data_IF_029333423178
#
_entry.id   IF_029333423178
#
_cell.length_a   1.000
_cell.length_b   1.000
_cell.length_c   1.000
_cell.angle_alpha   90.00
_cell.angle_beta   90.00
_cell.angle_gamma   90.00
#
_symmetry.space_group_name_H-M   'P 1'
#
loop_
_entity.id
_entity.type
_entity.pdbx_description
1 polymer ?
#
# COMPACT_ATOMS: atom_id res chain seq x y z
N UNK A 1 43.69 -34.63 -12.78
CA UNK A 1 43.16 -32.81 -12.52
C UNK A 1 41.83 -33.06 -12.34
N UNK A 2 42.02 -32.76 -10.72
CA UNK A 2 40.69 -32.70 -9.55
C UNK A 2 40.22 -31.62 -9.83
N UNK A 3 38.80 -31.79 -10.34
CA UNK A 3 38.09 -30.73 -10.47
C UNK A 3 37.30 -30.28 -9.07
N UNK A 4 37.66 -29.13 -8.48
CA UNK A 4 37.29 -28.45 -7.81
C UNK A 4 36.07 -27.98 -7.73
N UNK A 5 34.54 -28.11 -7.40
CA UNK A 5 33.43 -27.61 -7.97
C UNK A 5 33.34 -26.67 -6.65
N UNK A 6 33.39 -25.26 -6.76
CA UNK A 6 33.00 -24.36 -5.68
C UNK A 6 31.70 -24.12 -5.02
N UNK A 7 31.45 -24.02 -3.50
CA UNK A 7 30.26 -23.97 -2.90
C UNK A 7 29.17 -23.41 -3.62
N UNK A 8 28.27 -23.46 -3.79
CA UNK A 8 26.85 -22.98 -4.22
C UNK A 8 26.72 -21.91 -3.30
N UNK A 9 26.64 -20.70 -3.58
CA UNK A 9 25.71 -19.47 -3.63
C UNK A 9 24.57 -19.26 -2.83
N UNK A 10 23.74 -19.90 -3.22
CA UNK A 10 22.63 -20.05 -2.79
C UNK A 10 21.80 -20.13 -1.62
N UNK A 11 23.16 -20.59 -0.45
CA UNK A 11 22.24 -21.16 0.87
C UNK A 11 23.11 -19.74 1.46
N UNK A 12 23.38 -18.57 1.19
CA UNK A 12 23.73 -17.83 2.69
C UNK A 12 22.22 -16.53 2.33
N UNK A 13 21.93 -16.21 1.20
CA UNK A 13 20.58 -15.64 1.06
C UNK A 13 19.31 -16.43 1.85
N UNK A 14 19.25 -17.19 1.93
CA UNK A 14 17.78 -18.02 2.93
C UNK A 14 18.18 -17.48 4.13
N UNK A 15 19.16 -17.33 4.95
CA UNK A 15 19.21 -16.93 6.37
C UNK A 15 18.99 -16.01 6.70
N UNK A 16 18.83 -14.98 6.02
CA UNK A 16 18.79 -13.53 6.38
C UNK A 16 17.44 -13.13 6.51
N UNK A 17 16.73 -13.29 5.74
CA UNK A 17 15.38 -13.72 5.23
C UNK A 17 14.37 -13.93 6.79
N UNK A 18 14.75 -15.07 7.18
CA UNK A 18 14.25 -15.83 8.24
C UNK A 18 14.58 -15.04 9.58
N UNK A 19 15.27 -14.12 9.96
CA UNK A 19 15.76 -14.03 11.13
C UNK A 19 14.77 -12.50 10.97
N UNK A 20 14.45 -11.96 10.30
CA UNK A 20 13.47 -10.64 10.09
C UNK A 20 11.93 -11.40 10.41
N UNK A 21 11.28 -12.64 9.84
CA UNK A 21 9.90 -12.33 10.11
C UNK A 21 10.10 -13.13 11.61
N UNK A 22 11.02 -13.52 12.19
CA UNK A 22 11.31 -14.32 13.58
C UNK A 22 10.84 -12.99 14.29
N UNK A 23 11.59 -12.21 14.54
CA UNK A 23 11.61 -10.81 15.07
C UNK A 23 10.27 -9.67 15.09
N UNK A 24 9.70 -9.94 14.30
CA UNK A 24 8.53 -9.43 13.77
C UNK A 24 7.07 -10.45 14.42
N UNK A 25 7.51 -11.47 14.24
CA UNK A 25 6.54 -12.43 14.68
C UNK A 25 5.88 -12.68 16.39
N UNK A 26 7.28 -12.17 17.12
CA UNK A 26 7.81 -11.89 18.89
C UNK A 26 7.06 -10.63 18.84
N UNK A 27 7.69 -9.58 17.98
CA UNK A 27 6.64 -7.82 18.51
C UNK A 27 5.53 -8.14 18.46
N UNK A 28 4.68 -8.92 17.36
CA UNK A 28 3.23 -9.00 17.45
C UNK A 28 2.53 -9.97 18.11
N UNK A 29 3.36 -10.96 18.89
CA UNK A 29 2.35 -11.58 20.06
C UNK A 29 2.85 -11.01 21.15
N UNK A 30 3.88 -10.29 21.68
CA UNK A 30 3.91 -9.36 22.55
C UNK A 30 2.95 -8.70 22.96
N UNK A 31 2.79 -7.86 21.64
CA UNK A 31 1.95 -6.59 21.47
C UNK A 31 0.19 -7.69 21.89
N UNK A 32 -0.17 -8.40 21.54
CA UNK A 32 -1.28 -8.82 21.43
C UNK A 32 -1.58 -9.51 22.73
N UNK A 33 -0.86 -9.93 23.65
CA UNK A 33 -0.71 -10.34 25.24
C UNK A 33 -0.80 -8.96 25.59
N UNK A 34 -0.26 -7.96 25.68
CA UNK A 34 -0.42 -6.46 26.41
C UNK A 34 -1.77 -6.07 26.47
N UNK A 35 -1.92 -6.04 24.75
CA UNK A 35 -3.21 -5.51 24.34
C UNK A 35 -4.49 -6.35 25.45
N UNK A 36 -4.41 -7.77 25.15
CA UNK A 36 -5.35 -8.38 25.65
C UNK A 36 -5.63 -8.52 27.49
N UNK A 37 -4.19 -8.13 28.00
CA UNK A 37 -4.41 -8.21 29.07
C UNK A 37 -4.58 -6.75 29.38
N UNK A 38 -4.73 -5.84 29.16
CA UNK A 38 -5.44 -4.57 29.16
C UNK A 38 -7.09 -4.18 29.03
N UNK A 39 -7.19 -5.33 28.22
CA UNK A 39 -8.57 -5.14 27.44
C UNK A 39 -9.40 -5.95 28.19
N UNK A 40 -9.01 -7.45 29.17
CA UNK A 40 -9.98 -8.26 29.66
C UNK A 40 -10.65 -7.43 31.08
N UNK A 41 -9.54 -6.06 32.00
CA UNK A 41 -10.82 -6.18 32.85
C UNK A 41 -11.57 -5.04 32.68
N UNK A 42 -11.75 -4.61 31.18
CA UNK A 42 -12.91 -3.34 30.51
C UNK A 42 -13.91 -4.27 30.34
N UNK A 43 -14.13 -5.49 30.31
CA UNK A 43 -15.34 -6.53 30.52
C UNK A 43 -16.28 -6.15 31.39
N UNK A 44 -15.27 -6.41 32.82
CA UNK A 44 -16.33 -6.47 33.81
C UNK A 44 -17.15 -5.36 34.66
N UNK A 45 -16.43 -3.91 33.55
CA UNK A 45 -17.13 -2.65 34.42
C UNK A 45 -18.46 -2.49 34.20
N UNK A 46 -19.32 -2.97 33.27
CA UNK A 46 -19.97 -2.55 32.88
C UNK A 46 -21.65 -2.13 33.66
N UNK A 47 -21.64 -2.35 34.69
CA UNK A 47 -22.59 -1.95 35.49
C UNK A 47 -22.43 -0.86 36.20
N UNK A 48 -21.87 -0.66 37.02
CA UNK A 48 -21.47 0.91 37.60
C UNK A 48 -21.50 2.11 36.87
N UNK A 49 -21.33 1.62 35.58
CA UNK A 49 -20.49 3.08 34.23
C UNK A 49 -22.38 3.18 33.77
N UNK A 50 -23.29 2.36 33.79
CA UNK A 50 -24.74 2.56 33.26
C UNK A 50 -25.51 3.20 34.21
N UNK A 51 -25.64 2.79 35.46
CA UNK A 51 -26.24 3.28 36.53
C UNK A 51 -25.58 4.84 36.98
N UNK A 52 -24.40 5.34 36.96
CA UNK A 52 -23.91 6.70 36.85
C UNK A 52 -24.32 7.49 35.75
N UNK A 53 -24.39 6.44 34.42
CA UNK A 53 -24.78 7.55 33.22
C UNK A 53 -26.36 7.91 33.27
N UNK A 54 -27.10 7.01 34.01
CA UNK A 54 -28.69 7.06 34.09
C UNK A 54 -29.14 8.27 35.33
N UNK A 55 -28.35 7.89 36.25
CA UNK A 55 -28.48 9.49 37.10
C UNK A 55 -28.24 10.86 36.86
N UNK A 56 -27.14 10.94 35.41
CA UNK A 56 -26.63 11.85 35.11
C UNK A 56 -27.83 12.69 34.12
N UNK A 57 -28.41 11.81 33.01
CA UNK A 57 -29.13 11.76 32.43
C UNK A 57 -30.65 11.95 33.19
N UNK A 58 -30.90 11.88 34.05
CA UNK A 58 -32.62 11.62 34.90
C UNK A 58 -32.32 12.94 35.58
N UNK A 59 -31.13 13.71 35.62
CA UNK A 59 -31.12 15.07 36.74
C UNK A 59 -31.77 15.94 35.95
N UNK A 60 -32.54 16.73 37.13
CA UNK A 60 -33.64 17.96 37.17
C UNK A 60 -33.01 18.68 35.85
N UNK A 61 -31.74 19.46 36.37
CA UNK A 61 -31.01 19.75 35.36
C UNK A 61 -30.71 19.37 33.39
N UNK A 62 -30.69 18.28 33.42
CA UNK A 62 -30.38 17.48 32.69
C UNK A 62 -31.45 16.78 31.31
N UNK A 63 -32.60 17.31 32.01
CA UNK A 63 -33.97 16.70 31.42
C UNK A 63 -34.36 17.17 30.43
N UNK A 64 -33.97 18.80 30.09
CA UNK A 64 -34.50 19.65 28.92
C UNK A 64 -33.32 19.36 27.70
N UNK A 65 -32.07 19.39 27.81
CA UNK A 65 -31.17 18.84 27.22
C UNK A 65 -31.34 17.19 26.49
N UNK A 66 -31.98 16.42 27.23
CA UNK A 66 -31.98 14.85 27.11
C UNK A 66 -33.23 15.61 25.70
N UNK A 67 -34.68 16.16 26.01
CA UNK A 67 -35.57 16.50 25.24
C UNK A 67 -35.08 16.40 24.18
N UNK A 68 -34.13 17.94 23.98
CA UNK A 68 -33.85 18.17 23.05
C UNK A 68 -32.90 17.19 21.79
N UNK A 69 -32.15 16.54 22.61
CA UNK A 69 -31.20 15.23 22.09
C UNK A 69 -32.32 14.15 21.25
N UNK A 70 -33.35 13.99 22.22
CA UNK A 70 -34.12 13.47 21.58
C UNK A 70 -34.87 13.51 20.31
N UNK A 71 -35.59 14.75 20.25
CA UNK A 71 -36.06 15.55 18.91
C UNK A 71 -34.79 15.57 17.94
N UNK A 72 -33.75 16.24 18.12
CA UNK A 72 -32.63 15.94 17.04
C UNK A 72 -32.37 14.70 16.51
N UNK A 73 -32.53 13.30 17.79
CA UNK A 73 -32.53 12.19 16.89
C UNK A 73 -33.44 11.47 16.46
N UNK A 74 -35.02 12.49 15.95
CA UNK A 74 -36.29 12.15 15.55
C UNK A 74 -36.80 11.06 16.07
N UNK A 75 -36.29 11.08 17.40
CA UNK A 75 -36.93 10.04 18.83
C UNK A 75 -38.29 10.39 19.13
N UNK A 76 -38.31 11.41 19.96
CA UNK A 76 -39.62 12.12 20.49
C UNK A 76 -39.80 13.75 19.79
N UNK A 77 -41.06 14.08 19.50
CA UNK A 77 -41.80 15.30 18.56
C UNK A 77 -40.99 16.48 19.46
N UNK A 78 -41.29 17.64 18.73
CA UNK A 78 -41.15 19.28 19.36
C UNK A 78 -41.39 19.37 20.59
N UNK A 79 -42.92 18.75 20.42
CA UNK A 79 -43.70 19.15 21.84
C UNK A 79 -42.99 18.26 23.31
N UNK A 80 -41.76 17.71 22.80
CA UNK A 80 -41.26 17.29 24.13
C UNK A 80 -40.83 18.21 24.99
N UNK A 81 -40.23 17.87 26.33
CA UNK A 81 -39.88 18.51 27.65
C UNK A 81 -39.20 18.33 28.36
N UNK A 82 -39.10 18.97 29.17
CA UNK A 82 -38.09 18.62 31.06
C UNK A 82 -38.95 17.61 31.38
N UNK A 83 -40.32 17.76 31.23
CA UNK A 83 -41.24 17.12 32.23
C UNK A 83 -41.68 15.80 31.56
N UNK A 84 -41.60 15.76 30.08
CA UNK A 84 -42.84 15.00 28.88
C UNK A 84 -41.74 14.74 28.10
N UNK A 85 -41.85 13.61 27.56
CA UNK A 85 -40.84 13.24 26.65
C UNK A 85 -42.17 12.46 25.55
N UNK A 86 -42.49 12.83 24.35
CA UNK A 86 -43.41 12.70 23.67
C UNK A 86 -42.87 12.21 22.17
N UNK A 87 -43.03 10.39 22.42
CA UNK A 87 -42.86 9.32 21.21
C UNK A 87 -43.68 8.91 20.57
N UNK A 88 -43.81 8.27 19.45
CA UNK A 88 -45.14 7.78 18.64
C UNK A 88 -46.51 8.01 19.53
N UNK A 89 -46.51 9.24 19.88
CA UNK A 89 -48.00 9.15 20.32
C UNK A 89 -48.14 9.76 21.77
N UNK A 90 -47.58 8.70 22.18
CA UNK A 90 -47.22 8.56 23.96
C UNK A 90 -46.38 9.35 24.93
N UNK A 91 -46.84 9.85 25.73
CA UNK A 91 -46.18 11.31 26.78
C UNK A 91 -46.13 10.55 27.84
N UNK A 92 -44.86 10.63 27.91
CA UNK A 92 -44.16 10.05 29.28
C UNK A 92 -43.34 10.72 29.76
N UNK A 93 -43.50 10.92 31.88
CA UNK A 93 -41.92 11.68 31.95
C UNK A 93 -40.73 10.87 32.00
N UNK A 94 -39.38 11.32 31.85
CA UNK A 94 -38.15 10.46 31.33
C UNK A 94 -37.85 9.56 32.18
N UNK A 95 -38.23 9.11 33.84
CA UNK A 95 -38.30 7.99 34.60
C UNK A 95 -38.73 6.67 34.01
N UNK A 96 -39.99 6.76 33.31
CA UNK A 96 -41.06 6.37 33.01
C UNK A 96 -40.87 6.05 31.06
N UNK A 97 -40.09 6.95 30.34
CA UNK A 97 -39.83 6.43 29.52
C UNK A 97 -38.69 5.69 29.25
N UNK A 98 -37.76 5.84 30.48
CA UNK A 98 -36.67 5.11 30.49
C UNK A 98 -37.29 3.62 30.48
N UNK A 99 -38.14 3.06 30.53
CA UNK A 99 -38.54 2.20 31.57
C UNK A 99 -39.51 1.42 30.29
N UNK A 100 -39.83 1.83 29.74
CA UNK A 100 -40.44 1.72 28.17
C UNK A 100 -39.87 1.18 27.34
N UNK A 101 -39.33 2.58 26.74
CA UNK A 101 -38.26 2.76 25.93
C UNK A 101 -36.55 2.62 26.28
N UNK A 102 -36.09 1.70 26.87
CA UNK A 102 -34.48 1.78 27.59
C UNK A 102 -33.58 1.90 26.28
N UNK A 103 -33.57 1.22 25.09
CA UNK A 103 -32.55 1.86 23.73
C UNK A 103 -33.10 3.02 23.33
N UNK A 104 -33.79 3.53 23.16
CA UNK A 104 -34.50 5.02 22.68
C UNK A 104 -33.15 6.25 23.80
N UNK A 105 -33.63 5.71 24.98
CA UNK A 105 -33.14 6.47 26.62
C UNK A 105 -31.52 6.06 26.65
N UNK A 106 -30.84 5.27 25.99
CA UNK A 106 -30.12 4.94 25.87
C UNK A 106 -29.55 6.04 24.51
N UNK A 107 -29.64 5.63 23.33
CA UNK A 107 -28.97 6.37 22.35
C UNK A 107 -28.96 7.68 22.92
N UNK A 108 -30.53 8.26 23.01
CA UNK A 108 -30.87 9.69 23.25
C UNK A 108 -29.34 10.35 24.75
N UNK A 109 -29.27 9.32 25.52
CA UNK A 109 -28.18 8.79 26.14
C UNK A 109 -27.33 10.10 25.76
N UNK A 110 -26.51 9.00 24.92
CA UNK A 110 -25.39 8.76 24.26
C UNK A 110 -24.75 10.30 23.88
N UNK A 111 -25.68 10.84 22.70
CA UNK A 111 -25.81 12.27 22.31
C UNK A 111 -25.67 13.11 23.41
N UNK A 112 -26.81 13.10 24.08
CA UNK A 112 -26.53 14.08 25.11
C UNK A 112 -25.04 14.54 25.82
N UNK A 113 -24.46 12.97 26.57
CA UNK A 113 -22.78 13.16 26.55
C UNK A 113 -22.09 13.84 25.61
N UNK A 114 -22.20 13.23 24.70
CA UNK A 114 -21.54 13.54 23.44
C UNK A 114 -21.21 14.62 23.47
N UNK A 115 -22.18 15.56 23.15
CA UNK A 115 -22.77 16.67 22.94
C UNK A 115 -22.28 17.83 23.79
N UNK A 116 -22.78 17.37 25.58
CA UNK A 116 -21.76 18.64 26.37
C UNK A 116 -20.66 18.46 26.45
N UNK A 117 -20.03 18.00 25.61
CA UNK A 117 -17.94 18.04 25.39
C UNK A 117 -17.82 17.35 26.80
N UNK A 118 -18.78 16.55 27.80
CA UNK A 118 -17.91 15.98 28.63
C UNK A 118 -17.07 14.72 28.18
N UNK A 119 -15.72 14.62 28.17
CA UNK A 119 -14.89 13.99 27.62
C UNK A 119 -15.51 12.78 28.41
N UNK A 120 -15.56 11.70 27.45
CA UNK A 120 -16.27 10.16 27.99
C UNK A 120 -15.90 9.69 29.47
N UNK A 121 -16.54 9.73 30.00
CA UNK A 121 -16.33 9.45 31.56
C UNK A 121 -14.96 8.75 31.83
N UNK A 122 -14.55 10.16 31.99
CA UNK A 122 -13.14 9.34 33.25
C UNK A 122 -13.38 8.65 34.16
N UNK A 123 -13.61 7.39 33.90
CA UNK A 123 -13.82 6.13 35.09
C UNK A 123 -13.15 6.52 36.72
N UNK A 124 -13.75 6.88 37.24
CA UNK A 124 -13.92 7.42 37.89
C UNK A 124 -12.30 7.04 39.17
N UNK A 125 -11.37 7.55 39.44
CA UNK A 125 -10.95 7.49 40.52
C UNK A 125 -9.70 6.08 40.26
N UNK A 126 -9.01 5.75 39.78
CA UNK A 126 -8.17 5.04 40.05
C UNK A 126 -7.18 5.69 40.12
N UNK A 127 -6.36 5.84 41.52
CA UNK A 127 -5.09 6.88 42.17
C UNK A 127 -4.18 6.07 41.66
N UNK A 128 -3.90 4.81 40.43
CA UNK A 128 -2.60 3.98 39.93
C UNK A 128 -2.37 4.83 38.65
N UNK A 129 -0.80 4.13 38.53
CA UNK A 129 -0.54 4.60 37.29
C UNK A 129 -0.78 4.11 35.67
N UNK A 130 -2.11 3.68 35.61
CA UNK A 130 -2.84 3.63 34.70
C UNK A 130 -3.43 5.41 34.17
N UNK A 131 -3.68 5.99 34.64
CA UNK A 131 -3.98 7.50 34.26
C UNK A 131 -2.77 8.23 34.00
N UNK A 132 -1.93 7.90 33.91
CA UNK A 132 -1.09 8.37 32.73
C UNK A 132 -0.55 7.72 31.87
N UNK A 133 -0.64 6.43 31.87
CA UNK A 133 -0.11 5.56 30.85
C UNK A 133 -1.18 5.21 29.47
N UNK A 134 -2.60 5.55 30.01
CA UNK A 134 -3.59 5.92 28.35
C UNK A 134 -3.17 7.48 27.58
N UNK A 135 -3.08 8.15 27.72
CA UNK A 135 -3.38 9.20 27.41
C UNK A 135 -1.46 9.59 26.37
N UNK A 136 -0.61 8.59 27.09
CA UNK A 136 0.33 8.36 26.38
C UNK A 136 0.51 7.13 25.77
N UNK A 137 -0.13 6.12 25.84
CA UNK A 137 -0.21 5.44 24.42
C UNK A 137 -1.09 5.46 23.22
N UNK A 138 -2.17 6.55 23.50
CA UNK A 138 -2.76 7.01 22.75
C UNK A 138 -2.13 8.33 21.63
N UNK A 139 -1.56 8.75 22.24
CA UNK A 139 -0.16 9.89 21.63
C UNK A 139 1.01 8.78 20.86
N UNK A 140 1.65 7.51 21.07
CA UNK A 140 2.18 6.87 20.99
C UNK A 140 1.30 5.96 19.73
N UNK A 141 0.74 5.65 19.88
CA UNK A 141 -0.43 4.89 18.54
C UNK A 141 -0.49 6.23 17.32
N UNK A 142 -1.24 7.16 18.03
CA UNK A 142 -1.60 8.24 16.61
C UNK A 142 -0.52 8.53 15.89
N UNK A 143 1.11 8.40 16.65
CA UNK A 143 2.55 8.91 16.04
C UNK A 143 2.76 7.87 15.23
N UNK A 144 2.77 6.65 15.55
CA UNK A 144 2.78 5.59 14.84
C UNK A 144 2.36 5.08 13.66
N UNK A 145 0.66 5.52 13.95
CA UNK A 145 0.13 5.21 12.72
C UNK A 145 0.63 6.31 11.53
N UNK A 146 1.01 8.09 12.11
CA UNK A 146 1.08 8.93 11.40
C UNK A 146 2.25 8.58 10.08
N UNK A 147 3.52 8.30 11.13
CA UNK A 147 4.82 7.43 10.63
C UNK A 147 4.71 6.25 9.82
N UNK A 148 4.31 5.50 9.78
CA UNK A 148 3.37 4.30 9.46
C UNK A 148 2.61 5.23 7.24
N UNK A 149 1.92 6.12 8.05
CA UNK A 149 1.46 6.35 6.65
C UNK A 149 1.76 7.61 6.05
N UNK A 150 3.08 8.39 6.60
CA UNK A 150 4.14 8.94 5.40
C UNK A 150 5.03 8.20 4.82
N UNK A 151 5.30 7.24 5.57
CA UNK A 151 6.33 5.92 5.22
C UNK A 151 5.96 5.28 4.28
N UNK A 152 4.50 4.84 3.60
CA UNK A 152 3.79 4.82 2.89
C UNK A 152 3.61 5.45 1.58
N UNK A 153 3.07 6.57 2.02
CA UNK A 153 3.29 7.91 1.37
C UNK A 153 4.26 8.21 0.81
N UNK A 154 5.68 8.51 1.31
CA UNK A 154 7.22 8.79 0.69
C UNK A 154 7.70 7.67 -0.67
N UNK A 155 7.25 6.08 0.17
CA UNK A 155 7.58 5.15 -0.88
C UNK A 155 6.75 5.22 -1.99
N UNK A 156 5.62 5.17 -1.99
CA UNK A 156 4.60 5.25 -3.31
C UNK A 156 5.06 6.91 -4.19
N UNK A 157 5.42 8.22 -3.42
CA UNK A 157 5.99 8.98 -4.53
C UNK A 157 7.17 8.47 -5.34
N UNK A 158 8.52 7.68 -4.46
CA UNK A 158 9.45 7.15 -5.04
C UNK A 158 9.21 6.31 -5.94
N UNK A 159 8.32 5.19 -5.50
CA UNK A 159 7.94 4.37 -6.91
C UNK A 159 7.50 4.99 -8.18
N UNK A 160 6.62 6.12 -8.24
CA UNK A 160 6.08 6.96 -9.00
C UNK A 160 7.20 7.64 -10.08
N UNK A 161 7.60 8.06 -9.44
CA UNK A 161 8.58 8.94 -10.30
C UNK A 161 9.97 7.77 -10.76
N UNK A 162 10.02 7.19 -10.30
CA UNK A 162 10.75 5.91 -10.66
C UNK A 162 10.27 4.95 -11.64
N UNK A 163 9.40 5.10 -11.66
CA UNK A 163 8.31 4.33 -12.66
C UNK A 163 8.05 5.73 -13.92
N UNK A 164 7.93 6.54 -13.53
CA UNK A 164 7.71 7.60 -14.39
C UNK A 164 9.03 7.38 -15.54
N UNK A 165 9.97 7.96 -14.82
CA UNK A 165 11.19 7.63 -15.35
C UNK A 165 12.07 6.56 -16.61
N UNK A 166 11.20 5.60 -15.83
CA UNK A 166 11.76 4.29 -16.34
C UNK A 166 10.20 4.23 -17.81
N UNK A 167 9.64 4.67 -17.65
CA UNK A 167 8.68 4.81 -19.16
C UNK A 167 9.00 5.43 -19.78
N UNK A 168 9.84 6.52 -19.78
CA UNK A 168 10.26 7.64 -20.77
C UNK A 168 11.63 6.79 -21.31
N UNK A 169 12.45 6.11 -20.83
CA UNK A 169 13.60 5.73 -21.41
C UNK A 169 13.31 4.79 -22.11
N UNK A 170 11.90 3.75 -21.74
CA UNK A 170 11.39 2.66 -22.18
C UNK A 170 10.84 3.02 -23.59
N UNK A 171 10.23 4.04 -23.68
CA UNK A 171 10.32 5.08 -24.74
C UNK A 171 10.90 5.56 -25.81
N UNK A 172 11.60 6.31 -25.17
CA UNK A 172 12.76 6.87 -25.95
C UNK A 172 13.68 5.33 -26.68
N UNK A 173 14.03 4.59 -25.98
CA UNK A 173 14.71 3.49 -26.91
C UNK A 173 13.98 2.98 -27.94
N UNK A 174 12.63 2.34 -27.67
CA UNK A 174 11.44 1.95 -28.40
C UNK A 174 11.53 2.82 -29.82
N UNK A 175 11.62 3.83 -29.60
CA UNK A 175 11.49 4.50 -30.67
C UNK A 175 12.83 5.22 -31.59
N UNK A 176 13.99 4.90 -30.87
CA UNK A 176 15.01 4.89 -31.17
C UNK A 176 15.43 3.47 -32.05
N UNK A 177 15.35 3.38 -31.62
CA UNK A 177 15.23 1.54 -32.27
C UNK A 177 14.42 0.90 -33.20
N UNK A 178 13.16 1.74 -33.27
CA UNK A 178 12.22 1.41 -34.31
C UNK A 178 12.61 2.51 -35.59
N UNK A 179 13.14 3.65 -35.17
CA UNK A 179 13.66 4.69 -36.13
C UNK A 179 15.00 4.21 -36.81
N UNK A 180 15.73 3.38 -36.56
CA UNK A 180 17.17 3.22 -36.75
C UNK A 180 16.83 1.16 -37.60
N UNK A 181 15.63 0.83 -37.38
CA UNK A 181 15.42 -0.42 -37.92
C UNK A 181 14.33 -0.11 -38.99
N UNK A 182 13.83 0.81 -39.13
CA UNK A 182 12.93 1.57 -40.57
C UNK A 182 13.97 2.24 -41.40
N UNK A 183 15.21 2.97 -40.95
CA UNK A 183 16.33 3.56 -41.11
C UNK A 183 17.16 2.27 -42.50
N UNK A 184 16.79 1.14 -42.10
CA UNK A 184 17.43 -0.20 -42.63
C UNK A 184 16.39 -0.52 -43.95
N UNK A 185 15.48 -0.44 -44.07
CA UNK A 185 14.80 -1.03 -45.19
C UNK A 185 14.85 -0.05 -46.37
N UNK A 186 15.46 1.06 -46.35
CA UNK A 186 16.09 2.31 -47.56
C UNK A 186 17.44 2.98 -47.07
N UNK A 187 18.65 2.08 -47.56
CA UNK A 187 19.51 2.90 -47.10
C UNK A 187 19.33 3.46 -47.98
N UNK A 188 20.87 4.62 -47.61
CA UNK A 188 21.77 4.77 -46.66
C UNK A 188 21.13 5.04 -45.40
N UNK A 189 21.96 4.42 -44.14
CA UNK A 189 21.48 4.74 -42.81
C UNK A 189 22.45 5.61 -42.15
N UNK A 190 21.58 6.58 -41.66
CA UNK A 190 22.75 7.76 -41.14
C UNK A 190 22.87 7.83 -39.77
N UNK A 191 24.63 7.81 -39.61
CA UNK A 191 25.50 7.48 -38.50
C UNK A 191 24.99 7.85 -36.52
N UNK A 192 23.88 9.06 -37.45
CA UNK A 192 22.94 9.93 -35.45
C UNK A 192 22.10 8.86 -35.78
N UNK A 193 21.49 7.83 -36.17
CA UNK A 193 20.81 7.29 -36.01
C UNK A 193 21.09 5.87 -34.91
N UNK A 194 22.02 5.12 -35.35
CA UNK A 194 22.80 4.49 -35.00
C UNK A 194 23.54 5.16 -32.87
N UNK A 195 23.97 6.57 -33.46
CA UNK A 195 24.52 6.60 -31.43
C UNK A 195 23.02 7.41 -30.84
N UNK A 196 22.40 7.67 -31.32
CA UNK A 196 20.54 7.88 -30.69
C UNK A 196 20.39 6.65 -30.06
N UNK A 197 20.16 5.43 -30.75
CA UNK A 197 19.41 4.11 -30.49
C UNK A 197 20.80 3.69 -29.34
N UNK A 198 21.85 3.63 -30.07
CA UNK A 198 23.08 3.18 -28.66
C UNK A 198 22.80 4.35 -27.25
N UNK A 199 22.80 5.14 -27.30
CA UNK A 199 22.80 6.23 -26.23
C UNK A 199 21.17 6.09 -25.40
N UNK A 200 20.00 5.77 -26.30
CA UNK A 200 18.70 5.60 -24.99
C UNK A 200 19.11 3.97 -24.80
N UNK A 201 19.57 3.14 -25.44
CA UNK A 201 19.81 1.63 -24.64
C UNK A 201 20.32 1.64 -23.81
N UNK A 202 21.75 2.35 -23.44
CA UNK A 202 22.96 2.65 -22.63
C UNK A 202 21.95 3.47 -21.41
N UNK A 203 21.03 4.30 -21.62
CA UNK A 203 20.53 4.78 -20.65
C UNK A 203 19.25 3.69 -19.72
N UNK A 204 18.55 3.37 -20.76
CA UNK A 204 17.80 2.10 -19.89
C UNK A 204 18.57 0.87 -19.29
N UNK A 205 19.21 0.57 -19.82
CA UNK A 205 20.68 -0.65 -19.59
C UNK A 205 21.25 0.19 -17.91
N UNK A 206 21.53 1.34 -18.25
CA UNK A 206 21.94 1.91 -16.80
C UNK A 206 20.82 1.95 -15.56
N UNK A 207 19.81 2.41 -15.85
CA UNK A 207 18.29 2.42 -15.53
C UNK A 207 17.81 1.05 -14.66
N UNK A 208 18.11 0.14 -15.27
CA UNK A 208 17.40 -1.32 -14.90
C UNK A 208 18.81 -1.76 -14.53
N UNK A 209 19.81 -1.62 -14.65
CA UNK A 209 21.08 -2.10 -13.34
C UNK A 209 20.84 -2.06 -12.26
N UNK A 210 20.50 -0.46 -11.93
CA UNK A 210 20.13 0.30 -10.83
C UNK A 210 19.01 -0.49 -10.16
N UNK A 211 18.29 -0.44 -11.03
CA UNK A 211 17.15 -1.48 -10.29
C UNK A 211 17.38 -3.20 -9.88
N UNK A 212 17.94 -3.80 -10.83
CA UNK A 212 18.76 -4.89 -10.61
C UNK A 212 19.71 -4.99 -9.16
N UNK A 213 20.06 -3.97 -9.00
CA UNK A 213 20.78 -4.24 -7.70
C UNK A 213 20.43 -3.44 -6.65
N UNK A 214 19.15 -2.83 -6.42
CA UNK A 214 17.93 -2.60 -5.13
C UNK A 214 16.98 -4.02 -5.49
N UNK A 215 16.85 -4.36 -5.96
CA UNK A 215 15.91 -5.78 -6.23
C UNK A 215 16.32 -6.63 -6.72
N UNK A 216 17.31 -7.45 -6.74
CA UNK A 216 18.32 -8.57 -6.96
C UNK A 216 17.10 -10.09 -7.18
N UNK A 217 15.59 -9.80 -6.88
CA UNK A 217 14.73 -10.71 -7.10
C UNK A 217 14.11 -10.89 -8.45
N UNK A 218 14.54 -9.50 -8.94
CA UNK A 218 13.63 -9.56 -10.19
C UNK A 218 14.07 -9.86 -12.02
N UNK A 219 13.51 -11.12 -11.28
CA UNK A 219 14.63 -12.03 -12.78
C UNK A 219 14.52 -11.12 -14.23
N UNK A 220 12.98 -10.38 -14.65
CA UNK A 220 12.58 -10.02 -15.87
C UNK A 220 13.66 -8.95 -16.13
N UNK A 221 13.91 -8.17 -15.28
CA UNK A 221 14.90 -7.10 -15.32
C UNK A 221 16.39 -7.34 -15.68
N UNK A 222 16.93 -8.67 -15.36
CA UNK A 222 18.20 -9.63 -15.46
C UNK A 222 17.80 -9.63 -17.00
N UNK A 223 16.85 -10.41 -17.47
CA UNK A 223 16.76 -10.78 -18.79
C UNK A 223 16.74 -9.86 -19.56
N UNK A 224 15.82 -8.39 -19.21
CA UNK A 224 16.14 -7.61 -20.01
C UNK A 224 17.35 -7.11 -20.36
N UNK A 225 17.61 -6.33 -19.26
CA UNK A 225 19.27 -6.39 -19.51
C UNK A 225 20.30 -7.07 -19.93
N UNK A 226 20.19 -8.59 -20.20
CA UNK A 226 20.67 -9.56 -20.97
C UNK A 226 20.55 -8.95 -21.86
N UNK A 227 19.44 -9.17 -22.64
CA UNK A 227 19.23 -8.63 -23.93
C UNK A 227 20.23 -7.40 -24.45
N UNK A 228 19.52 -6.52 -23.80
CA UNK A 228 20.25 -4.67 -24.14
C UNK A 228 21.81 -5.32 -23.96
N UNK A 229 22.56 -5.96 -23.37
CA UNK A 229 24.36 -6.00 -23.19
C UNK A 229 24.43 -6.58 -24.08
N UNK A 230 24.47 -8.32 -23.79
CA UNK A 230 25.00 -9.42 -24.51
C UNK A 230 24.48 -9.89 -25.82
N UNK A 231 22.66 -9.48 -25.82
CA UNK A 231 21.80 -10.22 -26.78
C UNK A 231 21.89 -9.83 -28.08
N UNK A 232 20.54 -10.04 -28.50
CA UNK A 232 20.14 -9.18 -29.47
C UNK A 232 20.37 -8.20 -30.03
N UNK A 233 20.09 -7.54 -28.92
CA UNK A 233 20.37 -5.50 -28.94
C UNK A 233 21.14 -5.08 -28.22
N UNK A 234 22.42 -5.96 -28.26
CA UNK A 234 23.90 -5.09 -27.65
C UNK A 234 24.36 -3.99 -28.22
N UNK A 235 25.12 -3.48 -28.47
CA UNK A 235 25.81 -2.29 -28.92
C UNK A 235 26.53 -2.61 -30.28
N UNK A 236 26.07 -1.37 -31.19
CA UNK A 236 25.63 -2.20 -32.69
C UNK A 236 25.16 -3.45 -33.31
N UNK A 237 24.07 -3.64 -32.55
CA UNK A 237 23.11 -4.96 -33.40
C UNK A 237 23.11 -4.95 -34.70
N UNK A 238 23.08 -3.59 -35.24
CA UNK A 238 22.89 -3.06 -36.61
C UNK A 238 23.68 -3.94 -37.58
N UNK A 239 25.03 -4.12 -37.01
CA UNK A 239 26.11 -4.57 -37.18
C UNK A 239 26.12 -5.82 -38.68
N UNK A 240 25.55 -6.39 -37.88
CA UNK A 240 24.70 -8.02 -38.65
C UNK A 240 23.45 -7.49 -39.62
N UNK A 241 23.06 -6.41 -39.99
CA UNK A 241 22.34 -6.03 -40.70
C UNK A 241 23.37 -5.32 -41.66
N UNK A 242 23.96 -4.40 -41.71
CA UNK A 242 25.39 -3.69 -42.35
C UNK A 242 26.03 -5.19 -43.66
N UNK A 243 26.08 -5.99 -43.12
CA UNK A 243 26.98 -7.75 -43.54
C UNK A 243 26.05 -8.24 -44.11
N UNK A 244 24.47 -8.40 -43.68
CA UNK A 244 23.44 -9.15 -44.65
C UNK A 244 23.48 -8.76 -46.28
N UNK A 245 23.97 -9.62 -47.29
CA UNK A 245 24.31 -9.68 -48.63
C UNK A 245 23.23 -9.51 -49.03
N UNK A 246 21.79 -10.49 -48.80
CA UNK A 246 20.98 -10.62 -49.27
C UNK A 246 19.46 -9.52 -48.70
N UNK A 247 18.40 -9.41 -49.12
CA UNK A 247 17.23 -8.25 -48.98
C UNK A 247 16.22 -9.03 -48.23
N UNK A 248 16.58 -9.98 -48.31
CA UNK A 248 15.34 -11.02 -47.84
C UNK A 248 15.94 -11.16 -46.14
N UNK A 249 17.05 -11.59 -45.83
CA UNK A 249 17.69 -12.18 -44.50
C UNK A 249 17.61 -10.99 -44.02
N UNK A 250 17.57 -9.90 -44.54
CA UNK A 250 17.57 -8.68 -43.71
C UNK A 250 16.71 -7.92 -43.36
N UNK A 251 15.47 -8.15 -44.04
CA UNK A 251 14.01 -7.90 -43.60
C UNK A 251 13.44 -8.86 -42.36
N UNK A 252 14.07 -10.33 -42.43
CA UNK A 252 13.93 -11.40 -41.94
C UNK A 252 14.08 -10.99 -39.96
N UNK A 253 15.81 -10.66 -40.07
CA UNK A 253 16.09 -9.52 -39.35
C UNK A 253 15.63 -9.12 -38.83
N UNK A 254 15.40 -7.66 -39.24
CA UNK A 254 14.77 -6.38 -38.89
C UNK A 254 13.76 -7.03 -38.13
N UNK A 255 12.42 -8.13 -38.53
CA UNK A 255 11.89 -8.62 -38.13
C UNK A 255 12.15 -8.97 -36.75
N UNK A 256 12.80 -9.97 -36.50
CA UNK A 256 13.53 -10.69 -35.31
C UNK A 256 13.88 -9.55 -34.87
N UNK A 257 14.58 -8.46 -34.90
CA UNK A 257 15.02 -7.40 -33.69
C UNK A 257 14.10 -6.91 -33.35
N UNK A 258 13.13 -6.46 -34.17
CA UNK A 258 11.83 -5.64 -33.88
C UNK A 258 10.71 -6.42 -32.47
N UNK A 259 10.58 -7.92 -32.82
CA UNK A 259 10.05 -8.51 -31.52
C UNK A 259 10.91 -8.36 -30.31
N UNK A 260 12.24 -8.41 -30.28
CA UNK A 260 13.28 -8.26 -29.14
C UNK A 260 12.89 -6.85 -28.75
N UNK A 261 12.80 -5.61 -29.64
CA UNK A 261 12.45 -4.76 -28.87
C UNK A 261 11.25 -4.18 -27.89
N UNK A 262 10.12 -5.19 -29.02
CA UNK A 262 9.19 -5.51 -28.21
C UNK A 262 8.93 -5.96 -26.57
N UNK A 263 9.78 -7.10 -26.58
CA UNK A 263 9.95 -8.37 -25.44
C UNK A 263 10.72 -6.74 -24.26
N UNK A 264 11.81 -6.32 -24.56
CA UNK A 264 12.47 -5.36 -23.75
C UNK A 264 11.17 -4.20 -23.33
N UNK A 265 10.62 -3.46 -24.17
CA UNK A 265 9.72 -2.87 -23.28
C UNK A 265 8.48 -2.95 -23.23
N UNK A 266 7.66 -4.32 -23.68
CA UNK A 266 6.96 -4.73 -22.45
C UNK A 266 7.52 -4.80 -21.26
N UNK A 267 8.94 -5.76 -21.10
CA UNK A 267 9.00 -5.69 -19.80
C UNK A 267 9.64 -4.58 -18.89
N UNK A 268 9.92 -3.82 -19.76
CA UNK A 268 10.59 -2.04 -19.10
C UNK A 268 8.70 -1.66 -18.39
N UNK A 269 7.95 -1.77 -19.13
CA UNK A 269 6.44 -1.08 -18.66
C UNK A 269 5.85 -1.79 -17.50
N UNK A 270 5.96 -3.43 -17.75
CA UNK A 270 5.67 -4.18 -16.51
C UNK A 270 6.37 -3.71 -15.16
N UNK A 271 7.65 -3.23 -15.37
CA UNK A 271 8.87 -3.43 -14.24
C UNK A 271 8.02 -1.94 -13.94
N UNK A 272 7.88 -0.97 -15.00
CA UNK A 272 7.48 0.18 -13.84
C UNK A 272 6.17 0.55 -13.56
N UNK A 273 4.96 -0.83 -14.20
CA UNK A 273 3.46 -0.91 -13.57
C UNK A 273 4.01 -1.30 -11.99
N UNK A 274 4.92 -2.33 -11.95
CA UNK A 274 5.02 -2.64 -10.43
C UNK A 274 5.47 -2.01 -9.71
N UNK A 275 6.67 -0.65 -9.92
CA UNK A 275 7.17 0.21 -9.34
C UNK A 275 5.74 1.22 -9.13
N UNK A 276 5.12 1.93 -9.97
CA UNK A 276 3.94 2.24 -9.65
C UNK A 276 2.63 1.65 -8.39
N UNK A 277 2.51 0.54 -8.63
CA UNK A 277 1.58 -0.42 -7.77
C UNK A 277 2.52 -0.04 -6.00
N UNK A 278 3.71 -0.76 -5.90
CA UNK A 278 4.02 -0.97 -5.03
C UNK A 278 4.17 -2.69 -5.07
N UNK A 279 3.67 -3.66 -5.69
CA UNK A 279 2.85 -4.87 -5.71
C UNK A 279 4.43 -5.62 -5.89
N UNK A 280 5.63 -6.00 -4.85
CA UNK A 280 6.51 -7.08 -5.93
C UNK A 280 6.64 -8.29 -6.24
N UNK A 281 5.01 -8.88 -6.63
CA UNK A 281 4.68 -9.87 -6.48
C UNK A 281 5.16 -10.41 -8.29
N UNK A 282 4.31 -9.69 -9.13
CA UNK A 282 4.51 -9.86 -10.58
C UNK A 282 5.45 -9.84 -11.22
N UNK A 283 6.99 -9.56 -10.17
CA UNK A 283 7.99 -9.95 -10.76
C UNK A 283 9.16 -10.64 -10.47
N UNK A 284 8.77 -11.31 -9.55
CA UNK A 284 9.29 -12.83 -8.63
C UNK A 284 8.76 -14.14 -9.19
N UNK A 285 8.22 -14.56 -9.88
CA UNK A 285 7.60 -15.58 -10.53
C UNK A 285 8.92 -15.73 -11.73
N UNK A 286 9.53 -17.18 -11.57
CA UNK A 286 9.97 -17.71 -13.02
C UNK A 286 9.24 -17.58 -14.09
N UNK A 287 9.98 -17.19 -15.37
CA UNK A 287 9.14 -16.91 -16.53
C UNK A 287 8.40 -18.72 -16.93
N UNK A 288 7.18 -18.68 -16.59
CA UNK A 288 6.71 -19.84 -17.08
C UNK A 288 6.77 -20.20 -18.16
N UNK A 289 7.98 -21.66 -18.20
CA UNK A 289 8.10 -22.21 -19.73
C UNK A 289 6.84 -22.24 -20.24
N UNK A 290 6.97 -21.21 -21.58
CA UNK A 290 5.84 -21.99 -22.24
C UNK A 290 6.54 -23.01 -23.00
N UNK A 291 5.83 -24.12 -22.93
CA UNK A 291 5.95 -25.59 -23.18
C UNK A 291 5.50 -25.02 -24.86
N UNK A 292 5.94 -24.84 -25.76
CA UNK A 292 5.55 -24.93 -27.34
C UNK A 292 5.30 -26.48 -27.49
N UNK A 293 4.36 -26.20 -28.39
CA UNK A 293 3.10 -27.37 -28.81
C UNK A 293 4.18 -28.29 -29.51
#
# INVERSE_FOLDING_TARGET
MTITTPPSATRRIRAVTIRKWVVIGVLAVALLVVVGWLILPSLFTSQATRDARDVFCLQPGQRQALAEAAVALGIANDTSSAKLIVSGGTSSPPPSWRQEKPDDFTRTCDALAGAQGKPATQAGGVGGPAAVILPLLTAVLSAALAYASTRRQNAATVGQADAKELRELVTAYRDAANKLLDAWKKPPVESSATAETDAARDALAGRLNALAERKPGWTRVAEALTLLRTGDLRPGFDRDLRTSGNRADRVERIDHLRKQVVVVTDTGFSVADTLASGDDSALVQPPRTVVAP
#
